data_IF_039403888472
#
_entry.id   IF_039403888472
#
_cell.length_a   1.000
_cell.length_b   1.000
_cell.length_c   1.000
_cell.angle_alpha   90.00
_cell.angle_beta   90.00
_cell.angle_gamma   90.00
#
_symmetry.space_group_name_H-M   'P 1'
#
loop_
_entity.id
_entity.type
_entity.pdbx_description
1 polymer ?
#
# COMPACT_ATOMS: atom_id res chain seq x y z
N UNK A 1 5.69 -5.84 31.70
CA UNK A 1 5.31 -6.32 30.05
C UNK A 1 3.88 -6.84 30.17
N UNK A 2 3.26 -7.88 31.42
CA UNK A 2 1.95 -8.83 31.39
C UNK A 2 0.64 -7.95 31.23
N UNK A 3 0.54 -6.91 32.39
CA UNK A 3 -0.27 -5.99 32.71
C UNK A 3 -0.40 -5.14 31.37
N UNK A 4 0.50 -4.78 31.15
CA UNK A 4 0.36 -4.18 29.41
C UNK A 4 -0.59 -5.05 28.25
N UNK A 5 -0.03 -5.83 28.46
CA UNK A 5 -0.84 -6.99 27.32
C UNK A 5 -1.89 -7.32 27.84
N UNK A 6 -2.52 -7.41 29.01
CA UNK A 6 -3.70 -7.52 29.67
C UNK A 6 -4.35 -6.87 29.17
N UNK A 7 -3.71 -5.28 29.39
CA UNK A 7 -4.77 -3.79 28.94
C UNK A 7 -5.03 -4.01 27.60
N UNK A 8 -4.34 -4.30 26.50
CA UNK A 8 -4.48 -3.89 25.24
C UNK A 8 -5.35 -5.32 24.98
N UNK A 9 -5.02 -6.32 25.41
CA UNK A 9 -5.92 -7.60 25.20
C UNK A 9 -7.58 -7.04 25.22
N UNK A 10 -7.99 -6.36 26.42
CA UNK A 10 -8.99 -6.17 27.31
C UNK A 10 -9.72 -4.46 26.48
N UNK A 11 -8.74 -3.59 25.88
CA UNK A 11 -9.15 -2.39 25.01
C UNK A 11 -9.35 -2.42 23.78
N UNK A 12 -8.78 -3.06 23.05
CA UNK A 12 -7.89 -3.02 22.04
C UNK A 12 -9.11 -3.92 20.99
N UNK A 13 -10.11 -2.85 20.33
CA UNK A 13 -11.14 -3.96 19.81
C UNK A 13 -10.85 -5.28 18.62
N UNK A 14 -11.68 -6.07 18.47
CA UNK A 14 -11.34 -7.02 17.61
C UNK A 14 -11.82 -6.08 16.31
N UNK A 15 -11.29 -7.08 14.69
CA UNK A 15 -11.38 -6.36 13.64
C UNK A 15 -13.14 -6.30 13.16
N UNK A 16 -14.11 -7.35 13.68
CA UNK A 16 -15.60 -7.17 13.74
C UNK A 16 -16.04 -6.21 13.96
N UNK A 17 -15.74 -5.53 15.48
CA UNK A 17 -16.03 -4.89 16.61
C UNK A 17 -15.35 -3.25 15.94
N UNK A 18 -14.52 -3.02 14.83
CA UNK A 18 -14.41 -2.18 14.33
C UNK A 18 -15.74 -1.28 13.28
N UNK A 19 -15.69 0.37 13.54
CA UNK A 19 -16.45 0.96 12.46
C UNK A 19 -16.48 0.49 10.75
N UNK A 20 -17.57 0.23 10.55
CA UNK A 20 -17.62 -0.48 9.14
C UNK A 20 -16.48 -0.10 7.93
N UNK A 21 -16.35 -0.76 7.53
CA UNK A 21 -15.72 -0.14 6.09
C UNK A 21 -16.21 -0.14 4.78
N UNK A 22 -16.10 1.62 3.98
CA UNK A 22 -17.14 1.22 2.84
C UNK A 22 -16.09 1.37 1.66
N UNK A 23 -16.84 0.51 0.56
CA UNK A 23 -16.06 0.69 -0.70
C UNK A 23 -16.47 2.71 -1.45
N UNK A 24 -15.87 2.51 -2.57
CA UNK A 24 -15.74 3.34 -3.57
C UNK A 24 -17.82 3.66 -3.81
N UNK A 25 -18.50 2.71 -3.67
CA UNK A 25 -19.75 2.40 -3.93
C UNK A 25 -20.77 2.92 -2.79
N UNK A 26 -20.27 3.18 -1.27
CA UNK A 26 -21.05 3.05 -0.41
C UNK A 26 -21.20 1.92 0.22
N UNK A 27 -20.97 0.50 0.07
CA UNK A 27 -21.63 -0.52 0.32
C UNK A 27 -20.47 -1.13 1.68
N UNK A 28 -20.66 -1.52 2.48
CA UNK A 28 -20.00 -1.97 3.23
C UNK A 28 -19.31 -2.92 3.12
N UNK A 29 -18.04 -3.05 3.23
CA UNK A 29 -17.33 -4.44 3.10
C UNK A 29 -17.06 -5.25 4.82
N UNK A 30 -17.59 -6.32 4.84
CA UNK A 30 -17.31 -6.66 6.22
C UNK A 30 -16.19 -7.78 6.22
N UNK A 31 -15.28 -7.70 7.53
CA UNK A 31 -14.18 -8.15 7.68
C UNK A 31 -14.52 -10.40 7.75
N UNK A 32 -14.99 -10.63 6.12
CA UNK A 32 -15.75 -11.79 6.40
C UNK A 32 -14.08 -13.03 5.94
N UNK A 33 -13.94 -13.67 6.36
CA UNK A 33 -12.28 -14.82 5.92
C UNK A 33 -13.76 -15.64 4.82
N UNK A 34 -14.66 -16.23 4.61
CA UNK A 34 -15.43 -17.04 3.82
C UNK A 34 -15.91 -16.32 2.53
N UNK A 35 -15.92 -14.40 2.76
CA UNK A 35 -16.22 -13.78 1.48
C UNK A 35 -14.95 -13.64 0.40
N UNK A 36 -15.52 -13.18 -0.84
CA UNK A 36 -14.39 -12.68 -1.66
C UNK A 36 -13.64 -11.76 -1.19
N UNK A 37 -12.27 -12.30 -1.81
CA UNK A 37 -11.08 -11.67 -1.39
C UNK A 37 -11.01 -10.22 -1.81
N UNK A 38 -10.67 -9.25 -0.82
CA UNK A 38 -9.97 -7.93 -1.55
C UNK A 38 -8.92 -7.66 -0.72
N UNK A 39 -7.80 -6.76 -0.85
CA UNK A 39 -6.34 -6.56 -0.33
C UNK A 39 -6.39 -5.02 -0.21
N UNK A 40 -6.24 -4.18 -0.06
CA UNK A 40 -6.04 -2.69 0.14
C UNK A 40 -4.63 -2.29 0.83
N UNK A 41 -4.18 -1.53 -0.59
CA UNK A 41 -2.39 -1.67 -0.58
C UNK A 41 -2.48 0.19 0.10
N UNK A 42 -1.90 0.25 1.55
CA UNK A 42 -2.06 1.04 2.23
C UNK A 42 -0.42 1.75 2.40
N UNK A 43 0.79 1.16 2.14
CA UNK A 43 1.95 1.88 1.83
C UNK A 43 3.44 0.57 1.16
N UNK A 44 3.83 1.80 0.54
CA UNK A 44 5.02 0.93 -0.14
C UNK A 44 6.14 1.68 0.80
N UNK A 45 7.11 0.47 0.85
CA UNK A 45 8.52 0.37 0.98
C UNK A 45 9.64 0.08 0.18
N UNK A 46 10.92 1.12 -0.14
CA UNK A 46 11.50 0.67 -0.87
C UNK A 46 13.24 -0.20 0.14
N UNK A 47 13.39 -1.03 -0.27
CA UNK A 47 14.05 -1.62 0.40
C UNK A 47 15.58 -2.23 0.13
N UNK A 48 16.76 -1.60 0.43
CA UNK A 48 18.25 -2.24 -0.65
C UNK A 48 18.02 -3.64 -0.60
N UNK A 49 18.26 -3.94 -1.98
CA UNK A 49 18.62 -5.37 -2.48
C UNK A 49 17.19 -6.11 -2.42
N UNK A 50 15.96 -6.02 -2.09
CA UNK A 50 14.49 -6.42 -1.97
C UNK A 50 13.62 -5.68 -3.24
N UNK A 51 13.82 -3.87 -3.35
CA UNK A 51 13.45 -3.29 -4.17
C UNK A 51 11.60 -3.06 -3.36
N UNK A 52 10.65 -2.73 -4.30
CA UNK A 52 9.80 -2.48 -3.80
C UNK A 52 9.25 -3.36 -2.67
N UNK A 53 8.83 -3.33 -1.60
CA UNK A 53 7.75 -4.04 -0.27
C UNK A 53 6.70 -3.17 -0.87
N UNK A 54 5.26 -3.71 -0.86
CA UNK A 54 3.94 -3.71 -0.46
C UNK A 54 3.52 -3.75 0.46
N UNK A 55 2.61 -3.23 1.69
CA UNK A 55 1.69 -3.26 2.87
C UNK A 55 0.37 -3.30 2.35
N UNK A 56 -0.14 -4.36 2.88
CA UNK A 56 -1.58 -4.63 2.58
C UNK A 56 -2.44 -4.90 3.57
N UNK A 57 -3.59 -4.76 3.78
CA UNK A 57 -4.37 -5.19 4.97
C UNK A 57 -5.46 -6.19 3.99
N UNK A 58 -5.90 -7.28 4.58
CA UNK A 58 -6.99 -8.22 4.15
C UNK A 58 -8.20 -7.66 4.40
N UNK A 59 -9.40 -7.06 3.53
CA UNK A 59 -10.16 -6.48 4.12
C UNK A 59 -11.17 -7.53 4.07
N UNK A 60 -11.31 -8.40 2.99
CA UNK A 60 -12.37 -9.51 3.26
C UNK A 60 -11.77 -10.49 2.54
N UNK A 61 -12.29 -11.74 2.62
CA UNK A 61 -12.06 -13.50 2.23
C UNK A 61 -10.30 -13.35 2.88
N UNK A 62 -9.68 -14.49 2.06
CA UNK A 62 -8.57 -14.88 2.66
C UNK A 62 -7.58 -14.68 1.41
N UNK A 63 -6.14 -14.38 1.46
CA UNK A 63 -4.99 -14.70 0.54
C UNK A 63 -3.84 -15.76 0.80
N UNK A 64 -3.64 -16.61 -0.36
CA UNK A 64 -2.80 -17.10 -0.30
C UNK A 64 -1.64 -17.55 -1.01
N UNK A 65 -0.41 -17.71 -0.90
CA UNK A 65 0.84 -17.78 -1.66
C UNK A 65 0.23 -18.31 -2.92
N UNK A 66 0.18 -17.55 -3.64
CA UNK A 66 0.45 -18.03 -5.71
C UNK A 66 -1.18 -17.49 -6.02
N UNK A 67 -1.54 -17.10 -5.21
CA UNK A 67 -2.83 -16.48 -5.80
C UNK A 67 -2.85 -15.50 -6.73
N UNK A 68 -3.77 -15.41 -7.71
CA UNK A 68 -4.20 -14.27 -8.74
C UNK A 68 -4.90 -13.39 -8.23
N UNK A 69 -4.53 -12.48 -8.89
CA UNK A 69 -5.45 -11.23 -8.43
C UNK A 69 -5.45 -9.63 -9.66
N UNK A 70 -6.75 -9.08 -9.55
CA UNK A 70 -7.19 -8.28 -10.30
C UNK A 70 -6.98 -6.67 -10.05
N UNK A 71 -6.48 -6.08 -10.10
CA UNK A 71 -6.15 -4.70 -9.93
C UNK A 71 -6.79 -3.67 -10.07
N UNK A 72 -8.30 -3.34 -9.29
CA UNK A 72 -9.33 -2.49 -9.35
C UNK A 72 -9.63 -1.69 -9.61
N UNK A 73 -8.01 -0.12 -9.46
CA UNK A 73 -7.82 0.80 -9.94
C UNK A 73 -7.14 1.22 -11.31
N UNK A 74 -5.88 -0.02 -11.78
CA UNK A 74 -5.44 0.07 -13.12
C UNK A 74 -5.89 -1.34 -13.94
N UNK A 75 -6.65 -2.06 -13.45
CA UNK A 75 -7.19 -3.23 -14.49
C UNK A 75 -6.08 -4.26 -14.94
N UNK A 76 -4.79 -3.78 -14.43
CA UNK A 76 -3.67 -4.89 -14.46
C UNK A 76 -4.26 -5.99 -13.34
N UNK A 77 -3.30 -7.43 -13.71
CA UNK A 77 -3.48 -8.67 -13.37
C UNK A 77 -2.33 -8.99 -12.38
N UNK A 78 -2.18 -9.09 -11.53
CA UNK A 78 -1.28 -9.28 -10.03
C UNK A 78 -1.12 -10.95 -9.89
N UNK A 79 0.19 -11.50 -9.47
CA UNK A 79 0.05 -12.79 -8.82
C UNK A 79 0.91 -12.22 -7.56
N UNK A 80 0.69 -12.78 -6.11
CA UNK A 80 0.73 -12.73 -4.88
C UNK A 80 1.73 -13.91 -5.20
N UNK A 81 3.56 -13.76 -5.38
CA UNK A 81 3.93 -14.97 -5.09
C UNK A 81 4.58 -15.31 -3.78
N UNK A 82 4.25 -14.62 -2.73
CA UNK A 82 4.64 -14.78 -1.33
C UNK A 82 4.08 -14.16 -0.51
N UNK A 83 3.43 -14.13 0.71
CA UNK A 83 2.74 -13.30 1.30
C UNK A 83 3.93 -13.42 3.19
N UNK A 84 3.82 -12.30 3.52
CA UNK A 84 4.64 -12.38 4.91
C UNK A 84 4.18 -11.46 5.77
N UNK A 85 3.68 -12.10 7.16
CA UNK A 85 3.66 -11.49 8.47
C UNK A 85 4.56 -10.19 8.89
N UNK A 86 4.42 -9.14 9.50
CA UNK A 86 5.48 -7.97 9.19
C UNK A 86 5.65 -7.78 10.88
N UNK A 87 6.80 -7.65 11.37
CA UNK A 87 7.10 -7.63 13.22
C UNK A 87 8.53 -6.59 13.05
N UNK A 88 8.13 -5.68 12.49
CA UNK A 88 9.09 -4.50 12.76
C UNK A 88 9.93 -4.62 11.44
N UNK A 89 11.46 -5.14 11.32
CA UNK A 89 11.97 -5.48 10.39
C UNK A 89 12.39 -6.91 10.12
N UNK A 90 11.72 -7.54 10.92
CA UNK A 90 11.83 -8.94 10.52
C UNK A 90 10.53 -9.86 9.92
N UNK A 91 10.20 -10.54 8.60
CA UNK A 91 9.30 -10.70 8.02
C UNK A 91 9.35 -12.11 8.29
N UNK A 92 8.27 -12.59 8.27
CA UNK A 92 8.03 -14.14 8.32
C UNK A 92 7.18 -14.67 7.45
N UNK A 93 7.63 -14.90 6.60
CA UNK A 93 6.76 -15.99 5.57
C UNK A 93 5.52 -16.97 5.85
N UNK A 94 4.30 -16.52 5.70
CA UNK A 94 2.80 -17.73 5.78
C UNK A 94 2.32 -17.58 4.19
N UNK A 95 1.40 -18.89 4.90
CA UNK A 95 1.49 -19.32 3.57
C UNK A 95 -0.38 -18.79 3.66
N UNK A 96 -0.75 -17.92 4.53
CA UNK A 96 -2.04 -17.64 4.45
C UNK A 96 -2.59 -16.53 5.43
N UNK A 97 -3.22 -15.85 4.72
CA UNK A 97 -3.69 -14.29 5.78
C UNK A 97 -5.21 -14.24 5.35
N UNK A 98 -5.91 -14.12 6.54
CA UNK A 98 -7.57 -14.07 6.54
C UNK A 98 -7.97 -12.44 6.78
N UNK A 99 -9.24 -11.67 6.64
CA UNK A 99 -9.72 -10.92 6.56
C UNK A 99 -9.55 -10.18 8.04
N UNK A 100 -9.00 -8.77 8.21
CA UNK A 100 -8.23 -8.34 9.06
C UNK A 100 -6.87 -8.26 9.29
N UNK A 101 -6.13 -9.48 8.71
CA UNK A 101 -4.55 -9.08 8.94
C UNK A 101 -3.84 -8.18 8.30
N UNK A 102 -2.80 -7.88 8.54
CA UNK A 102 -1.97 -6.70 7.79
C UNK A 102 -0.78 -7.63 7.58
N UNK A 103 -0.23 -8.01 6.26
CA UNK A 103 1.24 -8.15 5.56
C UNK A 103 1.88 -7.48 4.61
N UNK A 104 2.74 -7.98 4.46
CA UNK A 104 3.33 -7.30 3.02
C UNK A 104 4.03 -8.75 2.29
N UNK A 105 4.05 -8.08 0.62
CA UNK A 105 4.36 -8.67 -0.61
C UNK A 105 5.97 -8.19 -1.22
N UNK A 106 6.49 -8.50 -1.91
CA UNK A 106 7.18 -8.17 -2.69
C UNK A 106 6.85 -8.62 -4.59
N UNK A 107 7.48 -7.59 -5.17
CA UNK A 107 7.74 -8.12 -6.65
C UNK A 107 6.66 -7.94 -7.27
N UNK A 108 5.35 -7.39 -7.13
CA UNK A 108 4.14 -6.95 -7.89
C UNK A 108 4.80 -5.54 -8.95
N UNK A 109 3.66 -5.88 -10.28
CA UNK A 109 4.54 -5.13 -10.96
C UNK A 109 3.48 -3.67 -11.47
N UNK A 110 2.68 -3.74 -10.85
CA UNK A 110 1.64 -2.45 -11.06
C UNK A 110 0.76 -2.36 -9.58
N UNK A 111 1.40 -2.28 -8.74
CA UNK A 111 0.76 -2.32 -7.37
C UNK A 111 1.16 -0.80 -7.22
N UNK A 112 0.52 0.38 -6.64
CA UNK A 112 0.77 1.85 -5.98
C UNK A 112 0.33 1.57 -4.27
N UNK A 113 0.79 2.22 -3.58
CA UNK A 113 0.30 2.59 -2.49
C UNK A 113 -1.29 3.15 -2.71
N UNK A 114 -2.34 3.04 -2.11
CA UNK A 114 -4.11 3.22 -2.46
C UNK A 114 -4.79 2.18 -3.47
N UNK A 115 -3.90 1.20 -3.93
CA UNK A 115 -4.60 0.37 -4.91
C UNK A 115 -5.29 -0.60 -4.22
N UNK A 116 -6.61 -1.47 -4.76
CA UNK A 116 -6.94 -2.08 -4.22
C UNK A 116 -6.87 -3.73 -5.19
N UNK A 117 -6.66 -4.73 -4.73
CA UNK A 117 -6.79 -6.21 -5.22
C UNK A 117 -7.62 -6.74 -5.39
N UNK A 118 -8.32 -7.50 -5.93
CA UNK A 118 -9.33 -8.28 -5.69
C UNK A 118 -9.64 -9.56 -6.37
N UNK A 119 -9.46 -10.94 -5.43
CA UNK A 119 -9.87 -11.76 -6.05
C UNK A 119 -11.00 -12.14 -6.90
N UNK A 120 -11.42 -13.48 -7.44
CA UNK A 120 -12.18 -13.84 -8.00
C UNK A 120 -13.78 -13.34 -7.11
N UNK A 121 -14.85 -12.58 -7.92
CA UNK A 121 -15.97 -12.54 -7.03
C UNK A 121 -16.49 -11.20 -6.47
N UNK A 122 -14.95 -11.01 -6.33
CA UNK A 122 -14.75 -9.25 -5.56
C UNK A 122 -14.51 -8.17 -6.54
N UNK A 123 -15.52 -7.34 -6.42
CA UNK A 123 -15.25 -6.16 -7.22
C UNK A 123 -15.53 -4.64 -6.38
N UNK A 124 -14.67 -5.01 -5.11
CA UNK A 124 -14.22 -4.00 -4.48
C UNK A 124 -13.24 -2.80 -4.60
N UNK A 125 -13.62 -1.69 -4.39
CA UNK A 125 -12.47 -0.54 -4.86
C UNK A 125 -12.50 0.30 -3.03
N UNK A 126 -11.27 0.58 -2.55
CA UNK A 126 -11.54 1.45 -1.52
C UNK A 126 -10.82 2.82 -2.44
N UNK A 127 -11.13 3.85 -1.40
CA UNK A 127 -10.90 5.53 -1.14
C UNK A 127 -9.63 5.49 -0.47
N UNK A 128 -9.09 6.11 -1.85
CA UNK A 128 -7.14 6.72 -1.60
C UNK A 128 -7.55 7.42 -0.23
N UNK A 129 -5.84 6.87 0.13
CA UNK A 129 -5.80 7.52 1.87
C UNK A 129 -6.09 9.07 1.37
N UNK A 130 -6.46 10.26 2.13
CA UNK A 130 -5.99 11.42 1.97
C UNK A 130 -5.20 12.08 2.90
N UNK A 131 -3.83 12.40 2.13
CA UNK A 131 -2.96 13.11 2.77
C UNK A 131 -2.99 14.41 2.67
N UNK A 132 -2.16 15.00 3.96
CA UNK A 132 -2.45 16.63 4.01
C UNK A 132 -1.50 17.22 2.80
N UNK A 133 -1.73 18.41 2.63
CA UNK A 133 -1.63 19.28 1.45
C UNK A 133 -0.19 19.62 1.76
N UNK A 134 0.69 19.68 0.73
CA UNK A 134 2.41 19.92 1.06
C UNK A 134 2.32 21.25 1.20
N UNK A 135 3.27 21.91 2.02
CA UNK A 135 3.33 23.39 2.45
C UNK A 135 4.78 23.79 2.29
N UNK A 136 5.43 23.21 1.95
CA UNK A 136 6.90 23.56 0.97
C UNK A 136 6.92 23.25 0.03
N UNK A 137 7.63 24.05 -1.29
CA UNK A 137 8.29 23.85 -2.20
C UNK A 137 9.35 24.44 -2.26
N UNK A 138 10.14 23.05 -2.95
CA UNK A 138 11.68 23.69 -3.94
C UNK A 138 11.79 23.28 -4.94
N UNK A 139 12.52 24.28 -6.05
CA UNK A 139 13.11 24.01 -7.34
C UNK A 139 14.65 23.00 -6.85
N UNK A 140 14.73 21.71 -7.69
CA UNK A 140 15.94 21.23 -8.08
C UNK A 140 16.26 20.50 -8.97
N UNK A 141 17.86 20.80 -9.24
CA UNK A 141 18.44 20.75 -10.55
C UNK A 141 19.62 19.76 -10.35
N UNK A 142 19.61 18.32 -11.38
CA UNK A 142 20.96 17.91 -10.95
C UNK A 142 21.92 18.56 -10.93
N UNK A 143 23.27 18.24 -10.62
CA UNK A 143 24.57 18.34 -10.29
C UNK A 143 24.78 18.57 -12.08
N UNK A 144 24.58 17.41 -13.04
CA UNK A 144 24.92 17.20 -14.15
C UNK A 144 23.43 16.88 -14.83
N UNK A 145 23.66 17.64 -15.75
CA UNK A 145 22.56 17.05 -16.66
C UNK A 145 22.38 15.50 -17.79
N UNK A 146 23.29 15.54 -17.51
CA UNK A 146 22.68 14.13 -17.87
C UNK A 146 22.74 13.15 -16.73
N UNK A 147 22.57 13.70 -15.47
CA UNK A 147 21.98 12.58 -14.33
C UNK A 147 20.32 13.28 -14.34
N UNK A 148 20.08 13.86 -14.93
CA UNK A 148 18.09 14.49 -14.63
C UNK A 148 17.39 13.02 -15.10
N UNK A 149 17.62 12.29 -15.78
CA UNK A 149 16.62 10.54 -15.43
C UNK A 149 16.98 10.21 -14.62
N UNK A 150 17.92 9.42 -13.64
CA UNK A 150 18.31 9.35 -12.25
C UNK A 150 17.66 9.81 -11.25
N UNK A 151 17.86 11.20 -11.55
CA UNK A 151 17.45 12.01 -10.62
C UNK A 151 15.43 12.15 -10.28
N UNK A 152 15.08 12.31 -11.63
CA UNK A 152 13.54 11.40 -11.40
C UNK A 152 13.43 10.34 -11.13
N UNK A 153 13.97 9.23 -11.52
CA UNK A 153 13.91 7.89 -10.83
C UNK A 153 13.75 7.76 -9.70
N UNK A 154 14.74 8.61 -9.00
CA UNK A 154 14.58 8.58 -7.44
C UNK A 154 13.81 9.41 -7.11
N UNK A 155 13.09 10.24 -7.49
CA UNK A 155 12.27 11.07 -6.76
C UNK A 155 10.68 10.87 -6.71
N UNK A 156 10.82 9.53 -8.16
CA UNK A 156 9.82 9.07 -8.37
C UNK A 156 9.26 7.77 -7.60
N UNK A 157 10.62 7.23 -7.03
CA UNK A 157 10.35 6.08 -5.78
C UNK A 157 10.39 6.78 -3.98
N UNK A 158 10.92 8.11 -4.15
CA UNK A 158 10.51 9.01 -2.91
C UNK A 158 8.74 8.96 -2.46
N UNK A 159 8.65 9.19 -4.01
CA UNK A 159 6.82 9.25 -3.57
C UNK A 159 5.76 8.07 -3.37
N UNK A 160 6.55 7.08 -3.88
CA UNK A 160 6.15 5.96 -3.29
C UNK A 160 6.05 5.45 -1.86
N UNK A 161 7.40 5.63 -1.43
CA UNK A 161 7.12 5.41 0.05
C UNK A 161 6.60 6.88 0.70
N UNK A 162 6.52 7.77 0.06
CA UNK A 162 5.51 9.09 0.89
C UNK A 162 5.26 9.82 -0.26
N UNK A 163 3.97 9.46 -0.69
CA UNK A 163 2.63 9.83 -0.87
C UNK A 163 2.39 11.55 -0.75
N UNK A 164 2.93 11.78 0.18
CA UNK A 164 2.61 13.35 0.39
C UNK A 164 3.61 14.40 -0.38
N UNK A 165 4.59 13.59 -1.30
CA UNK A 165 5.34 14.43 -2.35
C UNK A 165 4.77 14.62 -3.46
N UNK A 166 4.55 15.64 -4.02
CA UNK A 166 4.03 16.49 -5.51
C UNK A 166 5.26 16.47 -6.50
N UNK A 167 5.72 16.04 -7.24
CA UNK A 167 6.83 16.54 -8.17
C UNK A 167 6.19 17.03 -9.14
N UNK A 168 6.56 18.37 -9.58
CA UNK A 168 6.26 19.37 -10.62
C UNK A 168 7.18 19.49 -11.43
N UNK A 169 7.12 19.54 -13.08
CA UNK A 169 7.93 19.66 -13.81
C UNK A 169 7.73 21.11 -14.62
N UNK A 170 7.89 21.98 -14.61
CA UNK A 170 7.95 23.39 -14.86
C UNK A 170 8.32 23.44 -16.77
N UNK A 171 7.82 23.03 -17.64
CA UNK A 171 8.38 23.11 -18.73
C UNK A 171 8.66 24.64 -19.07
N UNK A 172 7.87 25.36 -18.85
CA UNK A 172 8.35 26.88 -18.70
C UNK A 172 9.74 27.45 -18.14
N UNK A 173 9.71 26.75 -16.56
CA UNK A 173 10.66 27.10 -16.24
C UNK A 173 12.17 26.10 -15.97
N UNK A 174 11.88 25.37 -16.99
CA UNK A 174 12.93 24.30 -16.97
C UNK A 174 13.31 23.50 -15.83
N UNK A 175 12.59 23.82 -14.25
CA UNK A 175 12.57 23.10 -13.33
C UNK A 175 11.95 22.18 -12.87
N UNK A 176 12.42 21.31 -12.27
CA UNK A 176 12.01 20.25 -11.51
C UNK A 176 10.94 21.00 -9.93
N UNK A 177 10.23 20.90 -9.37
CA UNK A 177 9.24 21.66 -8.11
C UNK A 177 9.18 20.34 -7.57
N UNK A 178 9.87 20.08 -6.30
CA UNK A 178 9.52 18.90 -5.08
C UNK A 178 8.10 20.02 -4.00
N UNK A 179 7.14 19.52 -4.03
CA UNK A 179 6.00 20.00 -2.82
C UNK A 179 6.40 18.99 -1.82
N UNK A 180 6.32 19.24 -0.51
CA UNK A 180 6.54 18.26 0.45
C UNK A 180 5.99 18.98 2.09
#
# INVERSE_FOLDING_TARGET
VRRLMEFLGNVVPFVDEMPPVHNTRGEVVKPDSNGPTSLYFFKTAVEPHIGDVQYFKVMSGKVHEGDDFTNADRGSKERIAQIYACAGANRIKVEEMVAGDIGCTVKLKDVHTGNTLNGKGSENRFNFIKYPNSKYSRAIKPLNESDTEKMMVALNRMREEDPTWVIDQSKELRQTIVHG
#
